data_IF_431656427385
#
_entry.id   IF_431656427385
#
_cell.length_a   1.000
_cell.length_b   1.000
_cell.length_c   1.000
_cell.angle_alpha   90.00
_cell.angle_beta   90.00
_cell.angle_gamma   90.00
#
_symmetry.space_group_name_H-M   'P 1'
#
loop_
_entity.id
_entity.type
_entity.pdbx_description
1 polymer ?
#
# COMPACT_ATOMS: atom_id res chain seq x y z
N UNK A 1 -27.92 20.65 22.52
CA UNK A 1 -28.76 22.06 21.71
C UNK A 1 -27.44 22.17 20.61
N UNK A 2 -26.17 21.90 20.28
CA UNK A 2 -25.17 22.38 19.48
C UNK A 2 -25.41 21.15 18.43
N UNK A 3 -25.33 19.53 19.00
CA UNK A 3 -25.62 18.50 17.82
C UNK A 3 -26.25 18.67 16.78
N UNK A 4 -27.59 19.28 17.56
CA UNK A 4 -28.78 19.69 16.74
C UNK A 4 -28.09 20.64 15.20
N UNK A 5 -27.44 21.90 15.61
CA UNK A 5 -26.92 22.26 14.81
C UNK A 5 -25.85 21.68 13.62
N UNK A 6 -25.32 20.76 14.15
CA UNK A 6 -24.01 20.28 12.93
C UNK A 6 -24.76 19.23 12.88
N UNK A 7 -25.64 18.54 12.68
CA UNK A 7 -26.47 17.77 12.31
C UNK A 7 -27.03 18.06 11.15
N UNK A 8 -27.86 19.49 10.97
CA UNK A 8 -28.76 20.55 10.29
C UNK A 8 -27.54 21.10 9.07
N UNK A 9 -26.19 20.88 9.55
CA UNK A 9 -25.09 21.79 8.67
C UNK A 9 -24.39 20.36 7.67
N UNK A 10 -24.62 18.91 8.04
CA UNK A 10 -24.21 18.12 7.48
C UNK A 10 -25.44 17.69 6.82
N UNK A 11 -26.70 17.90 7.00
CA UNK A 11 -27.96 16.77 5.86
C UNK A 11 -27.69 18.19 5.02
N UNK A 12 -27.58 19.90 5.02
CA UNK A 12 -27.70 20.60 4.21
C UNK A 12 -26.12 20.38 3.39
N UNK A 13 -25.18 19.53 3.70
CA UNK A 13 -23.80 19.93 3.22
C UNK A 13 -23.67 18.62 2.27
N UNK A 14 -24.57 17.92 2.48
CA UNK A 14 -25.30 16.35 1.52
C UNK A 14 -23.72 15.66 2.19
N UNK A 15 -23.36 15.65 3.28
CA UNK A 15 -22.33 14.87 4.07
C UNK A 15 -22.76 13.40 5.10
N UNK A 16 -21.61 12.93 5.28
CA UNK A 16 -21.76 12.10 6.49
C UNK A 16 -21.11 12.47 7.00
N UNK A 17 -21.70 12.86 8.81
CA UNK A 17 -21.21 13.02 9.79
C UNK A 17 -20.73 11.82 11.10
N UNK A 18 -19.63 12.41 11.43
CA UNK A 18 -18.94 11.11 12.14
C UNK A 18 -18.44 12.05 13.32
N UNK A 19 -18.67 11.71 14.36
CA UNK A 19 -18.22 12.30 15.64
C UNK A 19 -16.84 11.83 15.80
N UNK A 20 -15.39 12.45 16.34
CA UNK A 20 -14.35 12.24 16.78
C UNK A 20 -14.20 12.62 17.93
N UNK A 21 -14.02 11.58 18.46
CA UNK A 21 -14.28 11.27 20.05
C UNK A 21 -12.44 11.37 20.30
N UNK A 22 -11.90 11.17 19.72
CA UNK A 22 -10.14 10.68 20.08
C UNK A 22 -9.53 12.17 19.87
N UNK A 23 -10.34 13.27 18.71
CA UNK A 23 -9.87 14.63 18.97
C UNK A 23 -10.55 15.83 19.54
N UNK A 24 -11.36 15.37 19.58
CA UNK A 24 -12.20 16.14 20.93
C UNK A 24 -11.78 16.65 22.19
N UNK A 25 -11.51 17.63 22.96
CA UNK A 25 -11.52 17.84 24.30
C UNK A 25 -12.36 18.37 25.00
N UNK A 26 -12.32 18.99 25.82
CA UNK A 26 -13.63 19.19 27.24
C UNK A 26 -13.93 20.83 26.52
N UNK A 27 -13.11 21.49 25.54
CA UNK A 27 -13.47 22.51 25.28
C UNK A 27 -13.24 23.09 23.57
N UNK A 28 -13.20 21.47 22.74
CA UNK A 28 -13.78 21.87 21.87
C UNK A 28 -14.06 20.40 21.36
N UNK A 29 -15.21 20.32 20.16
CA UNK A 29 -15.20 19.17 19.52
C UNK A 29 -15.16 18.92 18.12
N UNK A 30 -14.40 17.69 17.29
CA UNK A 30 -14.11 17.28 15.87
C UNK A 30 -14.99 16.49 15.69
N UNK A 31 -15.75 16.99 14.64
CA UNK A 31 -16.69 16.59 13.55
C UNK A 31 -16.15 16.36 12.11
N UNK A 32 -16.46 15.07 11.35
CA UNK A 32 -15.72 15.09 10.55
C UNK A 32 -17.03 14.63 9.08
N UNK A 33 -17.06 15.79 8.51
CA UNK A 33 -18.16 15.67 7.00
C UNK A 33 -17.66 15.00 5.78
N UNK A 34 -18.06 14.21 5.34
CA UNK A 34 -17.53 12.89 4.50
C UNK A 34 -18.74 13.33 2.99
N UNK A 35 -18.19 13.76 2.03
CA UNK A 35 -18.61 13.98 0.79
C UNK A 35 -17.56 13.58 -0.75
N UNK A 36 -17.73 13.23 -1.62
CA UNK A 36 -17.17 12.92 -2.60
C UNK A 36 -16.15 14.09 -3.07
N UNK A 37 -17.62 15.37 -3.09
CA UNK A 37 -16.60 16.83 -3.12
C UNK A 37 -16.57 17.43 -1.65
N UNK A 38 -15.66 17.53 -1.30
CA UNK A 38 -15.05 18.07 0.26
C UNK A 38 -15.41 19.76 -0.06
N UNK A 39 -14.97 20.51 -0.84
CA UNK A 39 -15.07 21.93 -1.11
C UNK A 39 -16.59 22.11 -1.51
N UNK A 40 -17.31 21.56 -2.02
CA UNK A 40 -18.97 21.86 -1.97
C UNK A 40 -19.20 21.61 -0.67
N UNK A 41 -19.16 20.40 -0.01
CA UNK A 41 -19.21 20.51 1.59
C UNK A 41 -19.29 21.93 2.42
N UNK A 42 -17.84 22.02 2.06
CA UNK A 42 -17.08 23.15 2.99
C UNK A 42 -18.31 24.47 2.47
N UNK A 43 -18.44 24.85 1.34
CA UNK A 43 -19.39 25.95 0.86
C UNK A 43 -20.59 25.72 1.10
N UNK A 44 -21.20 24.88 1.87
CA UNK A 44 -22.66 24.50 1.97
C UNK A 44 -22.55 24.58 3.33
N UNK A 45 -21.93 23.96 4.09
CA UNK A 45 -21.76 24.31 5.72
C UNK A 45 -21.56 25.55 5.88
N UNK A 46 -20.55 26.63 5.18
CA UNK A 46 -20.14 27.66 5.12
C UNK A 46 -21.76 28.55 5.27
N UNK A 47 -22.31 28.36 4.56
CA UNK A 47 -23.59 29.28 4.02
C UNK A 47 -24.60 28.52 4.62
N UNK A 48 -24.62 27.37 5.20
CA UNK A 48 -25.59 27.37 6.46
C UNK A 48 -25.62 28.06 7.33
N UNK A 49 -24.33 28.10 7.97
CA UNK A 49 -24.08 29.16 9.29
C UNK A 49 -23.97 30.82 8.95
N UNK A 50 -23.87 30.89 7.81
CA UNK A 50 -24.00 32.06 7.44
C UNK A 50 -25.90 32.59 7.91
N UNK A 51 -26.16 31.53 7.30
CA UNK A 51 -28.00 31.45 7.46
C UNK A 51 -28.51 31.70 8.44
N UNK A 52 -27.70 30.91 9.68
CA UNK A 52 -28.21 30.81 11.08
C UNK A 52 -27.59 32.07 11.37
N UNK A 53 -26.35 32.76 11.14
CA UNK A 53 -25.89 34.15 11.70
C UNK A 53 -24.80 33.80 12.73
N UNK A 54 -24.28 32.73 12.35
CA UNK A 54 -23.01 32.15 13.07
C UNK A 54 -21.69 32.12 12.89
N UNK A 55 -21.50 33.08 13.30
CA UNK A 55 -19.72 33.59 12.80
C UNK A 55 -19.07 31.93 13.40
N UNK A 56 -17.77 32.20 11.77
CA UNK A 56 -16.75 31.36 12.20
C UNK A 56 -15.58 31.29 11.08
N UNK A 57 -14.63 30.42 11.68
CA UNK A 57 -13.32 30.72 10.47
C UNK A 57 -12.89 29.82 9.34
N UNK A 58 -12.49 30.05 8.41
CA UNK A 58 -11.78 28.95 7.82
C UNK A 58 -10.49 29.65 8.22
N UNK A 59 -9.67 28.27 8.46
CA UNK A 59 -8.20 28.01 9.22
C UNK A 59 -7.96 26.96 8.75
N UNK A 60 -6.38 26.72 8.70
CA UNK A 60 -5.46 26.05 8.55
C UNK A 60 -5.31 25.00 9.99
N UNK A 61 -5.27 23.29 9.98
CA UNK A 61 -5.13 22.99 10.59
C UNK A 61 -4.37 21.53 10.88
N UNK A 62 -3.32 21.35 11.95
CA UNK A 62 -2.87 19.87 11.62
C UNK A 62 -3.70 18.78 11.33
N UNK A 63 -5.32 19.09 11.40
CA UNK A 63 -6.59 17.94 11.79
C UNK A 63 -6.67 17.49 9.93
N UNK A 64 -6.32 18.68 8.89
CA UNK A 64 -6.52 18.62 7.63
C UNK A 64 -5.28 18.75 6.77
N UNK A 65 -5.32 18.32 5.47
CA UNK A 65 -4.65 18.59 4.41
C UNK A 65 -5.31 20.03 3.33
N UNK A 66 -6.32 20.27 4.30
CA UNK A 66 -7.55 21.59 4.07
C UNK A 66 -7.57 22.06 5.26
N UNK A 67 -8.09 23.50 4.87
CA UNK A 67 -8.53 24.60 6.19
C UNK A 67 -10.45 24.00 6.18
N UNK A 68 -10.34 23.81 7.55
CA UNK A 68 -11.14 23.69 8.32
C UNK A 68 -12.18 24.44 8.72
N UNK A 69 -13.44 24.24 9.00
CA UNK A 69 -14.42 25.61 9.69
C UNK A 69 -14.31 25.46 11.26
N UNK A 70 -14.25 26.45 11.54
CA UNK A 70 -14.45 26.45 13.27
C UNK A 70 -15.27 27.78 13.66
N UNK A 71 -16.33 27.13 14.55
CA UNK A 71 -17.21 27.91 14.92
C UNK A 71 -17.28 27.76 16.69
N UNK A 72 -17.72 28.83 17.14
CA UNK A 72 -17.88 28.84 18.98
C UNK A 72 -20.03 28.34 19.10
N UNK A 73 -20.26 27.58 20.16
CA UNK A 73 -21.44 27.04 19.98
C UNK A 73 -22.01 26.71 21.51
N UNK A 74 -22.14 27.18 22.08
CA UNK A 74 -22.77 27.01 23.37
C UNK A 74 -21.56 26.58 24.16
N UNK A 75 -20.49 27.40 24.85
CA UNK A 75 -19.43 27.28 24.94
C UNK A 75 -18.43 26.67 24.73
N UNK A 76 -18.50 26.00 24.04
CA UNK A 76 -17.64 25.08 22.94
C UNK A 76 -17.05 25.12 21.31
N UNK A 77 -15.70 24.97 21.01
CA UNK A 77 -15.34 25.50 19.91
C UNK A 77 -15.50 24.01 19.55
N UNK A 78 -16.31 24.20 18.27
CA UNK A 78 -17.17 23.52 17.43
C UNK A 78 -16.13 23.29 15.99
N UNK A 79 -15.28 22.51 15.40
CA UNK A 79 -14.15 21.62 14.44
C UNK A 79 -14.95 21.13 13.47
N UNK A 80 -15.41 21.47 12.35
CA UNK A 80 -15.81 20.63 10.85
C UNK A 80 -14.99 20.29 10.24
N UNK A 81 -14.80 19.35 9.64
CA UNK A 81 -13.17 18.82 9.37
C UNK A 81 -13.69 18.04 7.59
N UNK A 82 -13.70 18.39 6.79
CA UNK A 82 -14.18 17.74 5.26
C UNK A 82 -13.04 16.76 4.82
N UNK A 83 -13.65 15.89 4.33
CA UNK A 83 -13.28 14.47 3.72
C UNK A 83 -14.17 14.38 2.85
N UNK A 84 -13.16 13.61 1.66
CA UNK A 84 -13.35 12.86 0.68
C UNK A 84 -14.32 11.16 1.41
N UNK A 85 -15.21 10.95 0.28
CA UNK A 85 -16.17 9.93 1.13
C UNK A 85 -15.60 8.52 0.35
N UNK A 86 -13.92 9.04 -0.38
CA UNK A 86 -12.64 7.85 -0.74
C UNK A 86 -12.01 8.38 0.10
N UNK A 87 -12.01 6.94 1.02
CA UNK A 87 -10.75 7.64 1.94
C UNK A 87 -9.43 7.92 2.19
N UNK A 88 -9.41 8.80 3.08
CA UNK A 88 -7.96 9.02 4.18
C UNK A 88 -7.45 7.27 4.44
N UNK A 89 -6.24 7.27 5.26
CA UNK A 89 -5.50 6.06 5.76
C UNK A 89 -6.52 5.25 6.30
N UNK A 90 -7.34 6.31 7.40
CA UNK A 90 -8.16 5.25 8.35
C UNK A 90 -9.41 4.76 7.74
N UNK A 91 -10.07 5.39 6.75
CA UNK A 91 -11.38 4.74 6.13
C UNK A 91 -11.29 3.94 5.15
N UNK A 92 -10.18 4.17 4.36
CA UNK A 92 -9.65 2.66 3.70
C UNK A 92 -9.61 1.19 4.47
N UNK A 93 -8.63 1.30 6.01
CA UNK A 93 -8.33 0.51 6.79
C UNK A 93 -9.92 -0.40 7.18
N UNK A 94 -10.31 0.72 7.23
CA UNK A 94 -11.83 -0.41 8.15
C UNK A 94 -13.17 -0.65 7.28
N UNK A 95 -12.92 -0.21 5.61
CA UNK A 95 -13.71 -0.93 4.81
C UNK A 95 -12.58 -2.37 4.20
N UNK A 96 -11.11 -2.40 4.22
CA UNK A 96 -10.12 -3.32 4.25
C UNK A 96 -10.75 -4.24 4.75
N UNK A 97 -10.88 -4.09 6.18
CA UNK A 97 -10.52 -5.08 7.21
C UNK A 97 -12.10 -5.67 7.14
N UNK A 98 -13.46 -5.25 6.55
CA UNK A 98 -14.29 -5.52 6.83
C UNK A 98 -14.49 -6.54 5.06
N UNK A 99 -14.04 -5.98 4.23
CA UNK A 99 -14.11 -7.06 2.82
C UNK A 99 -13.17 -8.19 3.14
N UNK A 100 -11.66 -8.21 3.36
CA UNK A 100 -10.97 -9.24 3.44
C UNK A 100 -11.64 -10.32 4.82
N UNK A 101 -11.90 -9.71 5.81
CA UNK A 101 -12.88 -10.56 7.11
C UNK A 101 -14.12 -11.31 6.06
N UNK A 102 -15.01 -10.63 5.23
CA UNK A 102 -15.98 -11.06 4.34
C UNK A 102 -15.65 -12.51 3.83
N UNK A 103 -14.52 -12.17 2.64
CA UNK A 103 -14.29 -13.05 2.14
C UNK A 103 -13.40 -14.17 2.54
N UNK A 104 -12.93 -14.26 4.18
CA UNK A 104 -12.83 -15.51 4.60
C UNK A 104 -14.17 -16.16 5.25
N UNK A 105 -15.49 -15.81 5.33
CA UNK A 105 -16.81 -16.03 5.48
C UNK A 105 -17.29 -16.77 4.28
N UNK A 106 -16.87 -16.22 2.76
CA UNK A 106 -17.40 -16.47 1.48
C UNK A 106 -16.69 -17.77 1.59
N UNK A 107 -15.00 -17.79 1.48
CA UNK A 107 -14.65 -18.58 0.86
C UNK A 107 -15.15 -20.13 1.94
N UNK A 108 -14.62 -19.92 3.26
CA UNK A 108 -15.71 -20.63 4.15
C UNK A 108 -17.13 -21.53 3.89
N UNK A 109 -17.71 -20.53 3.14
CA UNK A 109 -18.98 -20.93 2.62
C UNK A 109 -18.68 -22.05 1.82
N UNK A 110 -18.08 -21.78 1.14
CA UNK A 110 -18.06 -22.56 -0.11
C UNK A 110 -17.09 -23.43 0.08
N UNK A 111 -16.10 -23.58 0.80
CA UNK A 111 -14.95 -24.68 1.27
C UNK A 111 -16.05 -26.07 2.17
N UNK A 112 -16.55 -25.45 3.28
CA UNK A 112 -16.91 -26.12 4.64
C UNK A 112 -18.39 -26.31 4.75
N UNK A 113 -19.29 -24.85 3.95
CA UNK A 113 -21.04 -25.42 4.35
C UNK A 113 -21.16 -25.92 3.24
N UNK A 114 -21.35 -25.09 1.99
CA UNK A 114 -21.81 -25.04 0.72
C UNK A 114 -21.10 -26.81 -0.05
N UNK A 115 -19.96 -26.81 0.32
CA UNK A 115 -18.87 -27.93 -0.55
C UNK A 115 -19.13 -27.78 -1.76
N UNK A 116 -19.45 -26.63 -2.67
CA UNK A 116 -19.59 -26.17 -3.61
C UNK A 116 -19.25 -24.50 -3.95
N UNK A 117 -19.44 -23.98 -5.20
CA UNK A 117 -19.75 -22.92 -5.93
C UNK A 117 -20.36 -22.39 -5.03
N UNK A 118 -20.66 -21.25 -4.58
CA UNK A 118 -21.70 -20.37 -3.62
C UNK A 118 -22.97 -19.56 -4.80
N UNK A 119 -23.92 -19.13 -4.65
CA UNK A 119 -24.65 -17.94 -5.55
C UNK A 119 -25.06 -17.14 -4.43
N UNK A 120 -25.57 -16.21 -4.83
CA UNK A 120 -25.85 -14.72 -3.98
C UNK A 120 -27.14 -15.42 -3.00
N UNK A 121 -28.00 -16.52 -3.15
CA UNK A 121 -28.79 -16.51 -2.10
C UNK A 121 -28.21 -17.97 -1.32
N UNK A 122 -27.12 -18.42 -1.52
CA UNK A 122 -25.93 -18.97 -0.40
C UNK A 122 -25.60 -18.58 0.44
N UNK A 123 -25.54 -16.89 0.74
CA UNK A 123 -24.81 -15.85 1.40
C UNK A 123 -25.69 -15.51 2.94
N UNK A 124 -26.78 -16.54 3.13
CA UNK A 124 -27.70 -16.05 4.23
C UNK A 124 -26.47 -15.48 5.64
N UNK A 125 -27.48 -14.79 6.32
CA UNK A 125 -26.65 -14.60 7.72
C UNK A 125 -26.60 -16.29 8.30
N UNK A 126 -27.44 -16.91 8.56
CA UNK A 126 -27.61 -18.12 8.83
C UNK A 126 -26.23 -19.24 8.34
N UNK A 127 -26.20 -19.12 6.69
CA UNK A 127 -24.97 -19.87 6.32
C UNK A 127 -23.88 -19.01 6.78
N UNK A 128 -23.46 -18.16 6.70
CA UNK A 128 -22.53 -17.05 7.28
C UNK A 128 -21.99 -17.66 8.44
N UNK A 129 -22.87 -17.43 9.32
CA UNK A 129 -23.14 -17.82 10.70
C UNK A 129 -22.21 -19.45 10.57
N UNK A 130 -22.62 -20.29 9.99
CA UNK A 130 -22.27 -21.69 10.23
C UNK A 130 -20.71 -21.39 8.98
N UNK A 131 -20.52 -20.68 8.35
CA UNK A 131 -19.44 -20.76 7.84
C UNK A 131 -18.23 -20.22 8.81
N UNK A 132 -18.67 -19.54 9.84
CA UNK A 132 -17.92 -18.45 11.33
C UNK A 132 -17.16 -19.79 11.84
N UNK A 133 -17.76 -20.71 11.74
CA UNK A 133 -16.89 -21.90 12.70
C UNK A 133 -15.59 -22.60 12.17
N UNK A 134 -15.11 -21.74 10.60
CA UNK A 134 -13.87 -22.22 10.09
C UNK A 134 -13.23 -21.16 9.96
N UNK A 135 -13.54 -19.90 10.46
CA UNK A 135 -12.91 -18.38 10.14
C UNK A 135 -12.49 -17.58 11.58
N UNK A 136 -11.36 -17.39 11.55
CA UNK A 136 -10.58 -16.65 12.11
C UNK A 136 -10.29 -14.87 11.67
N UNK A 137 -11.19 -14.44 11.89
CA UNK A 137 -11.19 -12.37 11.30
C UNK A 137 -11.61 -11.98 12.09
N UNK A 138 -11.09 -10.59 12.05
CA UNK A 138 -10.93 -9.22 13.07
C UNK A 138 -12.40 -9.02 13.32
N UNK A 139 -13.31 -9.00 11.97
CA UNK A 139 -14.53 -8.45 12.40
C UNK A 139 -15.58 -9.65 12.09
N UNK A 140 -16.47 -9.86 13.27
CA UNK A 140 -17.45 -10.67 12.94
C UNK A 140 -18.28 -10.80 11.99
N UNK A 141 -19.42 -11.73 11.86
CA UNK A 141 -20.31 -12.09 10.55
C UNK A 141 -21.01 -10.44 10.55
N UNK A 142 -22.01 -10.41 12.08
CA UNK A 142 -22.67 -9.61 12.08
C UNK A 142 -22.62 -8.05 11.65
N UNK A 143 -21.02 -7.45 12.32
CA UNK A 143 -20.53 -6.37 11.84
C UNK A 143 -20.22 -6.55 10.33
N UNK A 144 -20.10 -7.58 9.69
CA UNK A 144 -19.11 -7.59 8.60
C UNK A 144 -20.76 -7.24 8.01
N UNK A 145 -21.24 -8.12 7.54
CA UNK A 145 -23.17 -7.72 6.98
C UNK A 145 -23.31 -6.04 6.77
N UNK A 146 -23.66 -5.68 8.10
CA UNK A 146 -23.41 -4.49 8.48
C UNK A 146 -22.52 -2.96 7.73
N UNK A 147 -21.89 -3.57 7.49
CA UNK A 147 -20.65 -2.38 7.04
C UNK A 147 -19.96 -2.82 5.57
N UNK A 148 -20.39 -4.27 5.18
CA UNK A 148 -20.05 -4.59 4.09
C UNK A 148 -20.55 -3.78 2.97
N UNK A 149 -19.87 -2.94 2.44
CA UNK A 149 -19.96 -1.79 0.90
C UNK A 149 -21.39 -2.84 -0.14
N UNK A 150 -22.64 -1.89 -1.02
CA UNK A 150 -23.23 -2.65 -1.65
C UNK A 150 -22.92 -3.26 -2.48
N UNK A 151 -21.52 -2.83 -3.30
CA UNK A 151 -21.21 -3.54 -4.84
C UNK A 151 -19.64 -4.79 -4.34
N UNK A 152 -19.74 -4.88 -3.44
CA UNK A 152 -18.83 -6.04 -3.29
C UNK A 152 -19.41 -7.80 -3.25
N UNK A 153 -20.18 -7.92 -3.19
CA UNK A 153 -21.16 -9.37 -2.86
C UNK A 153 -20.39 -10.22 -4.13
N UNK A 154 -20.28 -9.76 -5.01
CA UNK A 154 -20.89 -10.29 -6.27
C UNK A 154 -18.64 -10.15 -6.28
N UNK A 155 -17.80 -8.96 -6.15
CA UNK A 155 -16.91 -10.02 -5.85
C UNK A 155 -16.61 -10.59 -5.36
N UNK A 156 -16.67 -11.21 -4.22
CA UNK A 156 -16.57 -11.76 -3.09
C UNK A 156 -17.00 -13.45 -3.44
N UNK A 157 -18.32 -13.90 -4.34
CA UNK A 157 -18.86 -14.88 -4.42
C UNK A 157 -17.95 -15.18 -5.70
N UNK A 158 -17.70 -14.49 -6.48
CA UNK A 158 -16.45 -14.77 -7.94
C UNK A 158 -15.26 -15.59 -7.11
N UNK A 159 -14.69 -14.42 -6.20
CA UNK A 159 -13.47 -14.83 -5.61
C UNK A 159 -13.29 -16.00 -4.98
N UNK A 160 -14.88 -16.54 -4.16
CA UNK A 160 -14.63 -17.89 -3.24
C UNK A 160 -14.39 -18.78 -4.55
N UNK A 161 -15.43 -18.94 -5.32
CA UNK A 161 -15.63 -19.72 -6.22
C UNK A 161 -14.15 -20.14 -6.88
N UNK A 162 -14.07 -19.22 -7.49
CA UNK A 162 -12.49 -19.68 -8.10
C UNK A 162 -11.21 -19.99 -7.17
N UNK A 163 -11.93 -19.78 -6.15
CA UNK A 163 -10.60 -20.13 -5.10
C UNK A 163 -11.26 -21.84 -4.96
N UNK A 164 -11.97 -21.81 -4.53
CA UNK A 164 -12.64 -23.21 -4.48
C UNK A 164 -12.40 -24.33 -5.75
N UNK A 165 -13.34 -23.83 -7.01
CA UNK A 165 -12.78 -24.53 -7.99
C UNK A 165 -11.44 -24.82 -8.38
N UNK A 166 -10.26 -23.99 -8.27
CA UNK A 166 -8.94 -24.39 -8.16
C UNK A 166 -8.19 -24.97 -7.30
N UNK A 167 -8.99 -25.25 -5.87
CA UNK A 167 -8.24 -25.87 -4.49
C UNK A 167 -9.48 -26.89 -4.05
N UNK A 168 -10.13 -27.32 -4.72
CA UNK A 168 -10.96 -27.87 -3.81
C UNK A 168 -10.34 -29.71 -3.89
N UNK A 169 -9.90 -30.03 -4.70
CA UNK A 169 -9.14 -31.13 -4.59
C UNK A 169 -7.89 -31.06 -4.34
N UNK A 170 -7.59 -30.43 -3.80
CA UNK A 170 -6.33 -30.38 -2.95
C UNK A 170 -6.06 -30.11 -1.41
N UNK A 171 -7.24 -29.45 -1.19
CA UNK A 171 -7.59 -30.15 0.03
C UNK A 171 -7.78 -31.23 0.98
N UNK A 172 -8.20 -31.35 2.43
CA UNK A 172 -8.67 -32.52 2.69
C UNK A 172 -9.24 -32.16 3.89
N UNK A 173 -10.65 -31.98 4.62
CA UNK A 173 -10.80 -32.24 5.75
C UNK A 173 -11.27 -30.84 6.17
N UNK A 174 -11.39 -30.22 7.17
CA UNK A 174 -11.95 -28.41 7.39
C UNK A 174 -10.98 -27.99 7.03
N UNK A 175 -11.61 -26.96 5.82
CA UNK A 175 -10.77 -25.65 5.54
C UNK A 175 -10.55 -24.31 6.30
N UNK A 176 -9.79 -23.66 7.29
CA UNK A 176 -9.87 -22.51 7.87
C UNK A 176 -9.25 -21.47 7.21
N UNK A 177 -9.86 -20.10 7.29
CA UNK A 177 -9.70 -18.91 6.71
C UNK A 177 -9.46 -17.84 7.69
N UNK A 178 -8.17 -17.31 7.67
CA UNK A 178 -7.80 -16.33 8.61
C UNK A 178 -7.37 -14.96 8.24
N UNK A 179 -7.63 -14.06 8.62
CA UNK A 179 -7.64 -12.53 8.54
C UNK A 179 -6.87 -11.84 9.95
N UNK A 180 -5.74 -11.52 9.76
CA UNK A 180 -5.31 -10.77 10.95
C UNK A 180 -5.48 -11.44 12.35
N UNK A 181 -5.78 -13.13 12.05
CA UNK A 181 -5.62 -13.78 13.64
C UNK A 181 -4.23 -14.34 14.05
N UNK A 182 -4.09 -14.90 15.56
CA UNK A 182 -2.97 -14.96 15.09
C UNK A 182 -2.02 -16.20 15.25
N UNK A 183 -2.76 -17.20 14.01
CA UNK A 183 -2.45 -17.86 13.37
C UNK A 183 -1.78 -17.22 11.84
N UNK A 184 -2.30 -16.32 11.51
CA UNK A 184 -1.54 -15.46 10.68
C UNK A 184 -0.39 -14.84 11.39
N UNK A 185 -0.60 -13.84 12.51
CA UNK A 185 1.13 -13.74 12.74
C UNK A 185 2.06 -14.14 13.13
N UNK A 186 1.26 -15.68 13.45
CA UNK A 186 2.94 -17.10 13.41
C UNK A 186 3.19 -17.10 12.39
N UNK A 187 2.38 -17.05 11.09
CA UNK A 187 3.06 -17.03 9.70
C UNK A 187 4.28 -15.98 9.90
N UNK A 188 3.89 -15.02 9.73
CA UNK A 188 4.67 -13.54 9.74
C UNK A 188 5.63 -13.28 11.19
N UNK A 189 5.96 -14.26 12.37
CA UNK A 189 6.89 -13.81 13.06
C UNK A 189 7.84 -14.85 12.64
N UNK A 190 7.67 -16.16 12.01
CA UNK A 190 8.72 -16.77 11.31
C UNK A 190 9.39 -16.24 10.71
N UNK A 191 8.54 -15.20 9.40
CA UNK A 191 9.41 -14.42 8.69
C UNK A 191 10.27 -13.41 9.22
N UNK A 192 9.76 -12.63 10.60
CA UNK A 192 10.41 -11.56 11.33
C UNK A 192 11.75 -12.48 11.66
N UNK A 193 11.85 -13.07 12.59
CA UNK A 193 12.48 -14.11 12.77
C UNK A 193 14.11 -14.57 11.35
N UNK A 194 13.87 -14.71 10.15
CA UNK A 194 14.73 -14.83 9.74
C UNK A 194 15.25 -13.69 9.03
N UNK A 195 14.57 -12.49 8.61
CA UNK A 195 14.89 -11.47 8.29
C UNK A 195 15.74 -10.82 9.57
N UNK A 196 15.65 -11.40 11.12
CA UNK A 196 16.62 -11.02 11.96
C UNK A 196 17.98 -11.05 11.71
N UNK A 197 17.52 -12.43 11.29
CA UNK A 197 19.08 -13.15 11.28
C UNK A 197 20.07 -13.22 9.94
N UNK A 198 18.99 -12.83 9.23
CA UNK A 198 19.85 -12.25 7.52
C UNK A 198 20.07 -10.58 8.43
N UNK A 199 19.93 -9.87 8.39
CA UNK A 199 20.33 -8.47 9.01
C UNK A 199 21.22 -8.51 9.79
N UNK A 200 21.57 -9.62 10.65
CA UNK A 200 22.87 -10.01 11.39
C UNK A 200 24.20 -10.51 10.66
N UNK A 201 23.90 -11.32 9.54
CA UNK A 201 24.30 -11.82 9.04
C UNK A 201 26.10 -11.24 8.28
N UNK A 202 26.23 -10.10 8.09
CA UNK A 202 27.23 -9.45 7.66
C UNK A 202 26.51 -9.64 6.24
N UNK A 203 26.34 -10.07 5.69
CA UNK A 203 25.65 -10.01 3.81
C UNK A 203 24.11 -10.03 3.78
N UNK A 204 23.08 -9.09 4.26
CA UNK A 204 22.07 -9.20 4.19
C UNK A 204 21.55 -9.03 2.91
N UNK A 205 20.42 -10.14 2.94
CA UNK A 205 19.76 -10.01 1.59
C UNK A 205 18.68 -9.74 1.05
N UNK A 206 18.11 -9.30 1.89
CA UNK A 206 16.61 -8.75 1.86
C UNK A 206 16.62 -6.80 2.46
N UNK A 207 16.31 -6.04 2.32
CA UNK A 207 16.67 -5.02 2.60
C UNK A 207 15.58 -4.96 4.12
N UNK A 208 16.39 -3.96 4.89
CA UNK A 208 16.06 -3.43 6.42
C UNK A 208 14.65 -3.53 6.76
N UNK A 209 13.99 -2.96 5.70
CA UNK A 209 12.09 -2.24 5.74
C UNK A 209 11.51 -3.49 5.03
N UNK A 210 12.04 -4.43 4.53
CA UNK A 210 11.30 -5.69 4.06
C UNK A 210 10.19 -6.20 4.61
N UNK A 211 8.60 -5.47 4.35
CA UNK A 211 7.38 -5.75 5.12
C UNK A 211 7.63 -6.92 4.77
N UNK A 212 6.27 -7.24 5.69
CA UNK A 212 4.96 -8.43 5.62
C UNK A 212 4.62 -8.69 3.91
N UNK A 213 3.48 -8.01 3.30
CA UNK A 213 3.58 -7.41 2.26
C UNK A 213 4.17 -7.98 1.36
N UNK A 214 5.95 -7.21 1.17
CA UNK A 214 6.73 -7.78 0.11
C UNK A 214 7.19 -9.37 0.61
N UNK A 215 6.84 -9.62 1.55
CA UNK A 215 7.49 -11.03 1.90
C UNK A 215 6.10 -12.20 1.22
N UNK A 216 5.26 -11.85 1.55
CA UNK A 216 4.15 -12.29 1.08
C UNK A 216 2.43 -11.78 1.27
N UNK A 217 2.10 -10.81 0.07
CA UNK A 217 0.86 -10.18 0.24
C UNK A 217 -0.69 -10.42 0.47
N UNK A 218 -0.08 -12.08 0.91
CA UNK A 218 -1.67 -12.46 1.64
C UNK A 218 -2.79 -11.76 2.41
N UNK A 219 -3.67 -10.89 1.83
CA UNK A 219 -4.59 -10.28 2.46
C UNK A 219 -5.70 -11.55 3.50
N UNK A 220 -5.80 -12.21 3.01
CA UNK A 220 -6.38 -13.48 3.70
C UNK A 220 -5.31 -14.79 3.69
N UNK A 221 -5.31 -15.86 5.13
CA UNK A 221 -4.60 -17.02 4.54
C UNK A 221 -5.47 -18.29 4.68
N UNK A 222 -5.34 -19.23 3.58
CA UNK A 222 -5.87 -20.66 3.73
C UNK A 222 -5.61 -22.04 4.34
N UNK A 223 -6.04 -22.20 4.96
CA UNK A 223 -5.06 -23.80 5.54
C UNK A 223 -6.18 -24.78 5.55
N UNK A 224 -5.50 -25.84 6.44
CA UNK A 224 -6.39 -27.47 6.65
C UNK A 224 -5.79 -27.36 8.22
N UNK A 225 -4.56 -27.11 8.53
CA UNK A 225 -4.10 -27.03 10.06
C UNK A 225 -4.83 -26.92 10.59
N UNK A 226 -4.78 -26.93 12.08
CA UNK A 226 -5.49 -26.54 13.44
C UNK A 226 -5.78 -25.14 13.34
N UNK A 227 -6.52 -24.17 14.16
CA UNK A 227 -6.38 -22.77 13.85
C UNK A 227 -5.33 -22.34 14.81
N UNK A 228 -5.22 -23.33 15.75
CA UNK A 228 -4.10 -22.46 16.63
C UNK A 228 -2.56 -23.30 16.73
N UNK A 229 -2.31 -23.68 15.23
CA UNK A 229 -1.24 -24.56 15.34
C UNK A 229 -0.12 -23.06 14.27
N UNK A 230 1.20 -23.51 14.66
CA UNK A 230 2.36 -22.35 14.43
C UNK A 230 3.06 -23.29 12.61
N UNK A 231 2.37 -23.39 11.62
CA UNK A 231 2.64 -23.71 10.12
C UNK A 231 4.18 -23.76 9.85
N UNK A 232 4.98 -22.85 10.63
CA UNK A 232 6.40 -22.61 10.16
C UNK A 232 7.25 -22.60 10.89
N UNK A 233 7.11 -23.00 12.16
CA UNK A 233 7.91 -23.03 13.65
C UNK A 233 9.55 -23.38 13.14
N UNK A 234 9.32 -25.11 12.24
CA UNK A 234 10.61 -25.38 12.44
C UNK A 234 11.83 -24.95 11.01
N UNK A 235 10.77 -23.98 10.36
CA UNK A 235 11.58 -23.05 9.25
C UNK A 235 12.02 -22.45 9.30
N UNK A 236 12.71 -21.68 9.94
CA UNK A 236 13.12 -20.38 10.16
C UNK A 236 14.68 -19.90 9.96
N UNK A 237 15.39 -21.23 9.54
CA UNK A 237 16.93 -20.85 9.30
C UNK A 237 17.22 -19.95 8.33
N UNK A 238 16.64 -19.65 7.06
CA UNK A 238 17.42 -18.54 6.38
C UNK A 238 16.02 -18.21 5.67
N UNK A 239 15.80 -17.55 4.55
CA UNK A 239 15.17 -17.57 3.04
C UNK A 239 14.44 -18.51 2.18
N UNK A 240 15.72 -19.41 2.11
CA UNK A 240 15.30 -20.24 1.09
C UNK A 240 14.90 -21.03 1.98
N UNK A 241 15.05 -21.85 3.28
CA UNK A 241 13.73 -22.52 3.87
C UNK A 241 12.96 -22.41 4.03
N UNK A 242 12.19 -20.95 4.72
CA UNK A 242 11.28 -20.65 4.79
C UNK A 242 10.36 -20.53 3.62
N UNK A 243 10.81 -19.92 2.59
CA UNK A 243 10.28 -19.46 1.75
C UNK A 243 9.87 -21.21 0.75
N UNK A 244 10.75 -22.13 0.90
CA UNK A 244 10.60 -23.97 0.42
C UNK A 244 9.39 -24.28 1.40
N UNK A 245 9.28 -23.77 2.44
CA UNK A 245 8.22 -24.52 3.26
C UNK A 245 6.71 -23.81 2.70
N UNK A 246 7.17 -22.72 2.76
CA UNK A 246 5.17 -21.88 2.09
C UNK A 246 4.88 -22.83 0.80
N UNK A 247 6.13 -22.67 0.05
CA UNK A 247 5.75 -23.59 -1.42
C UNK A 247 5.56 -24.82 -1.22
N UNK A 248 6.08 -25.80 -0.45
CA UNK A 248 5.94 -27.49 -0.20
C UNK A 248 4.24 -27.56 0.49
N UNK A 249 4.04 -26.18 1.85
CA UNK A 249 2.93 -26.72 2.08
C UNK A 249 1.61 -26.01 1.09
N UNK A 250 2.28 -25.00 -0.10
CA UNK A 250 0.81 -24.95 -0.63
C UNK A 250 0.79 -25.62 -1.57
N UNK A 251 1.48 -26.69 -1.79
CA UNK A 251 0.99 -28.00 -2.61
C UNK A 251 2.08 -27.98 -4.29
N UNK A 252 2.78 -27.36 -3.43
CA UNK A 252 3.61 -27.07 -5.30
C UNK A 252 4.67 -28.07 -5.64
N UNK A 253 5.75 -28.69 -4.44
CA UNK A 253 6.80 -29.49 -4.89
C UNK A 253 6.23 -30.70 -4.22
N UNK A 254 6.74 -31.27 -2.85
CA UNK A 254 6.40 -32.62 -2.70
C UNK A 254 5.23 -32.95 -2.53
N UNK A 255 4.18 -32.21 -1.88
CA UNK A 255 2.61 -32.74 -1.92
C UNK A 255 1.73 -31.95 -2.57
N UNK A 256 0.90 -32.56 -3.30
CA UNK A 256 -0.29 -32.33 -4.03
C UNK A 256 -1.34 -31.94 -3.15
N UNK A 257 -1.39 -31.95 -1.88
CA UNK A 257 -1.88 -31.07 -0.87
C UNK A 257 -1.88 -30.13 -0.42
N UNK A 258 -2.60 -28.94 -0.46
CA UNK A 258 -2.39 -27.56 0.36
C UNK A 258 -2.86 -27.56 2.04
N UNK A 259 -1.76 -27.32 2.63
CA UNK A 259 -1.90 -27.09 4.15
C UNK A 259 -1.86 -25.49 4.08
N UNK A 260 -1.35 -24.63 3.81
CA UNK A 260 -1.36 -23.62 3.59
C UNK A 260 -1.08 -22.53 2.72
N UNK A 261 -1.42 -21.23 2.38
CA UNK A 261 -1.49 -20.90 1.36
C UNK A 261 -2.26 -18.92 1.67
N UNK A 262 -1.11 -18.38 1.05
CA UNK A 262 -1.72 -16.95 1.11
C UNK A 262 -2.03 -16.52 -0.41
N UNK A 263 -3.38 -15.66 0.29
CA UNK A 263 -4.09 -14.95 -1.26
C UNK A 263 -4.08 -13.45 -0.86
N UNK A 264 -3.98 -12.87 -1.68
CA UNK A 264 -3.39 -11.45 -1.82
C UNK A 264 -5.06 -10.94 -3.01
N UNK A 265 -5.95 -10.13 -2.90
CA UNK A 265 -6.89 -9.71 -2.97
C UNK A 265 -7.31 -9.04 -3.80
N UNK A 266 -7.73 -8.53 -4.82
CA UNK A 266 -8.25 -7.47 -5.82
C UNK A 266 -9.98 -7.28 -5.44
N UNK A 267 -10.06 -6.34 -5.40
CA UNK A 267 -11.39 -5.97 -5.88
C UNK A 267 -11.98 -6.32 -7.26
N UNK A 268 -12.53 -7.30 -7.98
CA UNK A 268 -12.87 -7.88 -9.28
C UNK A 268 -13.75 -7.06 -10.06
N UNK A 269 -13.37 -7.11 -11.31
CA UNK A 269 -14.31 -6.58 -12.97
C UNK A 269 -14.99 -7.62 -13.08
N UNK A 270 -15.24 -7.79 -14.39
CA UNK A 270 -15.75 -8.74 -14.76
C UNK A 270 -15.39 -9.84 -14.37
N UNK A 271 -14.35 -10.67 -14.71
CA UNK A 271 -13.94 -11.68 -14.85
C UNK A 271 -12.91 -11.82 -13.79
N UNK A 272 -12.89 -12.66 -12.67
CA UNK A 272 -12.06 -13.43 -11.63
C UNK A 272 -10.90 -14.33 -12.13
N UNK A 273 -9.87 -13.31 -11.75
CA UNK A 273 -8.32 -14.46 -12.15
C UNK A 273 -7.63 -14.82 -11.26
N UNK A 274 -7.22 -16.39 -11.38
CA UNK A 274 -5.81 -16.43 -10.63
C UNK A 274 -4.19 -16.78 -10.92
N UNK A 275 -3.55 -15.50 -10.28
CA UNK A 275 -2.20 -16.13 -10.84
C UNK A 275 -1.70 -16.33 -9.56
N UNK A 276 -0.40 -17.00 -9.63
CA UNK A 276 0.70 -17.71 -9.28
C UNK A 276 1.67 -16.67 -9.42
N UNK A 277 2.31 -16.34 -8.02
CA UNK A 277 3.69 -15.76 -7.83
C UNK A 277 4.73 -16.78 -6.90
N UNK A 278 6.17 -16.50 -7.20
CA UNK A 278 7.12 -17.12 -6.53
C UNK A 278 6.95 -18.46 -6.35
N UNK A 279 6.34 -19.31 -7.88
CA UNK A 279 6.56 -20.55 -7.87
C UNK A 279 7.58 -21.45 -7.85
N UNK A 280 7.79 -22.35 -8.51
CA UNK A 280 8.71 -23.18 -9.08
C UNK A 280 9.41 -22.76 -10.56
N UNK A 281 8.36 -22.92 -11.11
CA UNK A 281 8.19 -22.22 -12.79
C UNK A 281 8.11 -20.81 -12.57
N UNK A 282 9.41 -20.07 -11.84
CA UNK A 282 9.18 -19.03 -12.04
C UNK A 282 9.91 -18.91 -12.88
N UNK A 283 9.31 -18.30 -13.79
CA UNK A 283 10.10 -17.33 -15.16
C UNK A 283 11.53 -16.33 -14.34
N UNK A 284 12.10 -16.90 -14.02
CA UNK A 284 13.40 -16.20 -13.26
C UNK A 284 14.00 -15.07 -14.51
N UNK A 285 13.44 -15.23 -15.21
CA UNK A 285 14.19 -14.37 -17.03
C UNK A 285 13.58 -13.19 -17.16
N UNK A 286 12.69 -12.66 -16.69
CA UNK A 286 11.69 -11.35 -17.07
C UNK A 286 13.34 -10.25 -16.20
N UNK A 287 14.22 -10.02 -17.19
CA UNK A 287 15.23 -8.85 -16.89
C UNK A 287 14.52 -7.90 -16.98
N UNK A 288 14.61 -7.04 -16.28
CA UNK A 288 13.92 -5.23 -16.93
C UNK A 288 15.02 -4.62 -16.83
N UNK A 289 15.67 -4.42 -18.14
CA UNK A 289 16.71 -3.73 -18.52
C UNK A 289 16.44 -1.88 -18.33
N UNK A 290 17.42 -1.19 -17.98
CA UNK A 290 17.43 0.18 -18.36
C UNK A 290 17.38 0.48 -19.91
N UNK A 291 15.77 1.17 -20.05
CA UNK A 291 15.33 2.14 -21.32
C UNK A 291 15.87 3.40 -21.37
N UNK A 292 15.64 4.12 -20.79
CA UNK A 292 15.32 5.71 -20.26
C UNK A 292 14.68 6.42 -18.74
N UNK A 293 15.23 7.45 -19.24
CA UNK A 293 14.23 8.69 -18.13
C UNK A 293 14.25 9.72 -18.99
N UNK A 294 12.80 10.27 -18.10
CA UNK A 294 12.53 11.43 -18.21
C UNK A 294 11.76 12.20 -17.18
N UNK A 295 12.11 13.80 -16.63
CA UNK A 295 11.74 14.27 -15.80
C UNK A 295 10.34 15.18 -16.38
N UNK A 296 9.20 14.57 -15.32
CA UNK A 296 7.77 14.98 -15.44
C UNK A 296 7.12 14.21 -16.40
N UNK A 297 6.43 14.30 -17.13
CA UNK A 297 5.19 13.30 -18.38
C UNK A 297 6.02 14.05 -19.80
N UNK A 298 6.15 15.14 -19.24
CA UNK A 298 6.78 16.30 -20.82
C UNK A 298 8.17 16.30 -21.13
N UNK A 299 9.05 15.43 -20.55
CA UNK A 299 10.30 15.65 -19.94
C UNK A 299 10.84 17.07 -19.97
N UNK A 300 9.77 18.06 -19.55
CA UNK A 300 10.56 19.39 -18.74
C UNK A 300 10.50 19.09 -17.05
N UNK A 301 12.00 19.75 -16.79
CA UNK A 301 12.41 19.51 -15.09
C UNK A 301 11.31 19.77 -14.51
N UNK A 302 10.72 21.26 -14.75
CA UNK A 302 9.98 22.34 -13.73
C UNK A 302 8.45 22.08 -13.93
N UNK A 303 7.92 21.27 -14.59
CA UNK A 303 6.31 20.91 -14.89
C UNK A 303 5.96 20.12 -13.75
N UNK A 304 6.99 19.25 -13.22
CA UNK A 304 6.23 18.11 -12.01
C UNK A 304 7.32 18.26 -10.84
N UNK A 305 7.05 17.15 -9.92
CA UNK A 305 7.78 16.96 -8.52
C UNK A 305 8.64 15.75 -9.04
N UNK A 306 7.94 14.94 -10.49
CA UNK A 306 8.14 13.60 -10.56
C UNK A 306 9.52 13.36 -11.45
N UNK A 307 10.28 12.08 -11.56
CA UNK A 307 11.04 11.18 -12.27
C UNK A 307 10.51 9.91 -12.74
N UNK A 308 10.19 9.98 -14.38
CA UNK A 308 10.18 8.53 -14.72
C UNK A 308 11.21 7.65 -15.02
N UNK A 309 11.19 6.17 -14.84
CA UNK A 309 12.43 5.62 -16.08
C UNK A 309 11.29 4.33 -16.26
N UNK A 310 11.64 3.90 -17.46
CA UNK A 310 11.64 2.83 -18.42
C UNK A 310 12.65 1.96 -18.08
N UNK A 311 11.87 0.58 -17.51
CA UNK A 311 12.56 -0.87 -17.46
C UNK A 311 11.56 -1.85 -17.59
N UNK A 312 12.79 -2.62 -18.62
CA UNK A 312 11.80 -3.16 -19.72
C UNK A 312 10.49 -2.69 -20.30
N UNK A 313 9.51 -3.42 -19.51
CA UNK A 313 8.10 -2.82 -19.63
C UNK A 313 7.50 -2.31 -19.11
N UNK A 314 8.08 -2.34 -17.64
CA UNK A 314 7.46 -1.09 -16.53
C UNK A 314 8.43 -0.08 -17.02
N UNK A 315 7.16 0.91 -16.35
CA UNK A 315 7.44 2.66 -16.07
C UNK A 315 7.11 2.75 -14.81
N UNK A 316 8.54 3.24 -13.98
CA UNK A 316 8.32 3.40 -12.61
C UNK A 316 8.44 5.15 -12.56
N UNK A 317 7.18 5.91 -11.65
CA UNK A 317 7.27 6.84 -11.17
C UNK A 317 8.36 7.35 -9.66
N UNK A 318 9.20 8.28 -9.98
CA UNK A 318 9.96 8.63 -8.74
C UNK A 318 9.46 10.02 -8.14
N UNK A 319 9.10 9.55 -7.13
CA UNK A 319 8.60 11.42 -6.15
C UNK A 319 8.56 11.22 -4.87
N UNK A 320 8.30 12.04 -4.16
CA UNK A 320 8.06 12.14 -2.88
C UNK A 320 6.36 11.84 -2.64
N UNK A 321 5.97 11.33 -1.55
CA UNK A 321 4.70 11.23 -1.17
C UNK A 321 4.09 11.57 0.06
N UNK A 322 4.96 12.12 0.79
CA UNK A 322 4.45 13.27 1.91
C UNK A 322 5.38 14.75 2.17
N UNK A 323 4.79 14.93 0.62
CA UNK A 323 5.95 16.56 0.65
C UNK A 323 7.36 16.99 0.98
N UNK A 324 7.51 16.75 1.76
CA UNK A 324 9.63 17.20 1.84
C UNK A 324 9.87 15.54 2.28
N UNK A 325 9.38 14.93 2.24
CA UNK A 325 9.64 12.98 2.56
C UNK A 325 8.96 12.34 1.84
N UNK A 326 9.02 11.10 2.42
CA UNK A 326 8.77 9.66 1.72
C UNK A 326 9.39 9.56 0.25
N UNK A 327 9.95 9.73 -0.28
CA UNK A 327 10.77 9.50 -2.17
C UNK A 327 10.48 7.82 -1.99
N UNK A 328 9.94 7.48 -2.66
CA UNK A 328 9.47 6.08 -3.74
C UNK A 328 9.66 6.28 -4.69
N UNK A 329 9.63 5.20 -5.19
CA UNK A 329 9.46 4.79 -6.80
C UNK A 329 8.05 3.85 -6.92
N UNK A 330 7.17 4.25 -7.55
CA UNK A 330 6.34 3.24 -7.82
C UNK A 330 5.76 2.93 -9.55
N UNK A 331 5.95 1.33 -9.76
CA UNK A 331 5.81 1.13 -11.02
C UNK A 331 3.92 1.50 -11.25
N UNK A 332 4.02 1.53 -12.93
CA UNK A 332 3.04 2.24 -14.23
C UNK A 332 2.64 1.53 -14.61
N UNK A 333 1.54 1.87 -15.21
CA UNK A 333 1.44 1.30 -16.67
C UNK A 333 1.34 -0.14 -17.24
N UNK A 334 1.28 -1.18 -16.12
CA UNK A 334 1.13 -2.30 -16.39
C UNK A 334 0.36 -3.21 -15.95
N UNK A 335 -0.95 -3.28 -16.30
CA UNK A 335 -2.43 -3.96 -16.13
C UNK A 335 -2.79 -3.96 -14.91
N UNK A 336 -1.77 -3.31 -13.78
CA UNK A 336 -1.88 -2.82 -12.39
C UNK A 336 -1.37 -2.24 -11.75
N UNK A 337 -1.52 -0.93 -10.59
CA UNK A 337 -0.39 -0.28 -10.12
C UNK A 337 0.75 -1.60 -9.38
N UNK A 338 2.40 -1.81 -10.12
CA UNK A 338 2.46 -2.87 -9.83
C UNK A 338 3.49 -2.95 -8.30
N UNK A 339 2.90 -2.35 -7.63
CA UNK A 339 3.47 -2.06 -6.10
C UNK A 339 4.93 -0.80 -6.03
N UNK A 340 4.99 -0.44 -4.83
CA UNK A 340 5.97 0.58 -4.43
C UNK A 340 7.26 0.05 -3.41
N UNK A 341 8.39 0.90 -4.10
CA UNK A 341 9.48 1.12 -2.96
C UNK A 341 10.64 2.40 -2.06
N UNK A 342 10.70 2.26 -1.18
CA UNK A 342 10.60 3.55 -0.68
C UNK A 342 12.25 3.73 -0.63
N UNK A 343 12.81 4.82 -0.31
CA UNK A 343 13.90 5.48 -0.42
C UNK A 343 15.53 4.59 -0.18
N UNK A 344 14.87 3.97 1.41
CA UNK A 344 16.00 3.47 1.97
C UNK A 344 15.90 1.76 1.11
N UNK A 345 15.21 0.90 0.62
CA UNK A 345 14.96 -0.38 0.04
C UNK A 345 15.91 0.02 -1.76
N UNK A 346 15.28 1.10 -2.16
CA UNK A 346 15.57 1.68 -3.11
C UNK A 346 17.80 2.13 -2.64
N UNK A 347 18.35 2.20 -2.02
CA UNK A 347 19.52 2.43 -1.67
C UNK A 347 20.03 1.06 -1.43
N UNK A 348 19.12 0.32 -0.42
CA UNK A 348 19.79 -0.36 -0.25
C UNK A 348 20.54 -1.18 -1.71
N UNK A 349 19.33 -1.84 -2.52
CA UNK A 349 19.86 -1.83 -3.92
C UNK A 349 21.05 -1.60 -5.09
N UNK A 350 20.90 -0.44 -4.44
CA UNK A 350 22.06 0.46 -4.98
C UNK A 350 23.59 0.29 -4.24
N UNK A 351 23.16 -0.14 -3.19
CA UNK A 351 24.92 -0.60 -2.89
C UNK A 351 25.10 -1.85 -2.54
N UNK A 352 24.02 -2.24 -3.32
CA UNK A 352 24.12 -4.19 -3.54
C UNK A 352 24.61 -4.02 -5.01
N UNK A 353 24.22 -3.15 -6.02
CA UNK A 353 24.82 -3.58 -7.46
C UNK A 353 25.78 -2.59 -8.06
N UNK A 354 25.77 -1.48 -7.30
CA UNK A 354 26.62 -0.20 -7.55
C UNK A 354 27.72 -0.20 -6.92
N UNK A 355 27.24 -0.56 -5.59
CA UNK A 355 28.82 -0.47 -4.45
C UNK A 355 28.52 1.09 -3.95
N UNK A 356 27.40 2.07 -3.92
CA UNK A 356 27.46 3.37 -3.86
C UNK A 356 25.95 3.47 -3.39
N UNK A 357 26.02 4.24 -2.42
CA UNK A 357 24.66 4.89 -2.11
C UNK A 357 23.82 5.82 -2.71
N UNK A 358 22.80 6.43 -2.78
CA UNK A 358 22.20 7.55 -3.46
C UNK A 358 22.83 8.54 -2.96
N UNK A 359 23.40 9.67 -3.57
CA UNK A 359 23.64 11.07 -3.19
C UNK A 359 25.55 10.82 -2.91
N UNK A 360 26.08 9.68 -3.03
CA UNK A 360 27.12 9.68 -2.71
C UNK A 360 27.93 8.99 -1.50
N UNK A 361 29.12 8.29 -1.50
CA UNK A 361 29.13 7.78 -0.11
C UNK A 361 29.61 6.25 -0.07
N UNK A 362 30.40 5.30 0.09
CA UNK A 362 30.49 4.15 0.68
C UNK A 362 29.32 3.10 1.58
N UNK A 363 29.32 1.85 1.10
CA UNK A 363 28.39 1.18 1.43
C UNK A 363 28.46 1.20 3.15
N UNK A 364 27.23 1.22 3.78
CA UNK A 364 26.91 1.20 5.18
C UNK A 364 27.02 2.03 5.85
N UNK A 365 26.89 2.87 5.64
CA UNK A 365 26.49 4.54 5.91
C UNK A 365 25.45 4.64 6.27
N UNK A 366 24.89 5.19 7.73
CA UNK A 366 22.89 5.24 7.58
C UNK A 366 22.50 6.11 6.74
N UNK A 367 22.11 5.65 5.58
CA UNK A 367 21.58 6.43 4.38
C UNK A 367 20.61 6.91 4.78
N UNK A 368 20.24 7.94 4.51
CA UNK A 368 18.87 9.02 4.77
C UNK A 368 18.52 9.91 3.34
N UNK A 369 17.48 9.92 3.37
CA UNK A 369 16.88 10.94 2.37
C UNK A 369 17.47 12.69 2.50
N UNK A 370 17.85 13.40 1.78
CA UNK A 370 18.48 14.88 2.37
C UNK A 370 16.96 15.51 1.82
N UNK A 371 16.10 16.10 3.08
CA UNK A 371 15.18 17.06 3.28
C UNK A 371 15.48 18.21 2.46
N UNK A 372 14.53 19.14 2.11
CA UNK A 372 14.57 20.08 1.33
C UNK A 372 14.93 21.04 1.61
N UNK A 373 15.08 21.04 2.55
CA UNK A 373 15.72 22.54 3.69
C UNK A 373 17.24 22.00 3.78
N UNK A 374 17.78 20.99 3.79
CA UNK A 374 18.86 20.67 3.33
C UNK A 374 19.67 20.65 2.16
N UNK A 375 18.75 20.53 1.36
CA UNK A 375 19.50 20.55 -0.17
C UNK A 375 20.61 21.57 -0.82
N UNK A 376 21.74 21.34 -0.90
CA UNK A 376 22.65 22.39 -1.28
C UNK A 376 21.93 22.88 -3.06
N UNK A 377 21.27 23.81 -3.48
CA UNK A 377 21.03 24.49 -4.48
C UNK A 377 21.89 24.25 -5.84
N UNK A 378 22.94 24.74 -5.38
CA UNK A 378 23.88 24.78 -6.38
C UNK A 378 24.28 23.56 -6.60
N UNK A 379 25.24 22.31 -6.00
CA UNK A 379 24.71 20.86 -6.26
C UNK A 379 23.60 20.39 -6.82
N UNK A 380 22.48 20.84 -6.44
CA UNK A 380 21.47 20.25 -7.59
C UNK A 380 21.37 21.01 -8.76
N UNK A 381 21.99 21.99 -8.99
CA UNK A 381 21.57 22.54 -10.33
C UNK A 381 23.07 22.20 -10.90
N UNK A 382 24.31 21.62 -10.99
CA UNK A 382 25.01 21.07 -11.21
C UNK A 382 24.52 19.32 -12.22
N UNK A 383 23.76 18.43 -10.77
CA UNK A 383 23.00 17.43 -11.46
C UNK A 383 21.81 17.72 -12.46
N UNK A 384 21.36 18.98 -12.13
CA UNK A 384 20.08 19.13 -13.22
C UNK A 384 21.10 19.52 -14.82
N UNK A 385 22.06 20.19 -14.64
CA UNK A 385 22.87 20.40 -16.05
C UNK A 385 23.29 18.95 -16.99
N UNK A 386 23.43 18.14 -15.99
CA UNK A 386 23.97 17.08 -16.39
C UNK A 386 23.12 15.86 -16.72
N UNK A 387 22.33 16.25 -15.95
CA UNK A 387 20.88 15.38 -16.44
C UNK A 387 19.82 15.75 -17.29
N UNK A 388 19.49 16.85 -17.50
CA UNK A 388 18.83 17.40 -18.36
C UNK A 388 18.97 17.87 -20.31
N UNK A 389 17.93 17.41 -20.67
CA UNK A 389 18.35 18.47 -22.60
C UNK A 389 19.08 19.49 -22.00
N UNK A 390 19.77 20.43 -23.12
CA UNK A 390 20.36 21.25 -22.90
C UNK A 390 19.59 22.54 -23.35
N UNK A 391 18.26 22.44 -24.01
CA UNK A 391 17.68 23.33 -24.60
C UNK A 391 17.09 23.96 -23.17
N UNK A 392 16.65 22.66 -21.81
CA UNK A 392 15.93 23.48 -20.82
C UNK A 392 17.19 23.83 -19.60
N UNK A 393 18.38 23.86 -20.01
CA UNK A 393 19.39 24.90 -19.28
C UNK A 393 19.01 26.55 -18.98
N UNK A 394 19.22 27.05 -18.29
CA UNK A 394 18.86 28.27 -17.74
C UNK A 394 20.40 28.53 -16.68
N UNK A 395 20.37 30.09 -16.45
CA UNK A 395 21.58 30.46 -15.31
C UNK A 395 20.89 29.87 -13.80
N UNK A 396 22.63 29.93 -13.07
CA UNK A 396 22.03 29.41 -11.85
C UNK A 396 21.47 30.07 -11.07
N UNK A 397 21.22 31.33 -11.26
CA UNK A 397 20.46 32.22 -10.06
C UNK A 397 18.86 31.99 -10.52
N UNK A 398 18.34 31.69 -12.05
CA UNK A 398 16.98 31.25 -12.19
C UNK A 398 16.62 30.21 -11.80
N UNK A 399 17.53 29.27 -12.35
CA UNK A 399 16.67 27.59 -11.39
C UNK A 399 16.96 27.92 -10.18
N UNK A 400 17.87 28.34 -9.00
CA UNK A 400 17.97 28.48 -7.95
C UNK A 400 16.17 28.95 -7.49
N UNK A 401 16.02 30.12 -8.05
CA UNK A 401 14.69 31.29 -7.78
C UNK A 401 13.73 30.45 -8.54
N UNK A 402 13.49 29.53 -9.47
CA UNK A 402 12.31 28.82 -9.90
C UNK A 402 12.25 27.36 -9.04
N UNK A 403 13.25 26.78 -8.21
CA UNK A 403 13.05 25.93 -6.89
C UNK A 403 12.43 26.67 -5.76
N UNK A 404 13.05 27.55 -5.57
CA UNK A 404 12.33 27.84 -4.49
C UNK A 404 10.50 28.38 -4.31
N UNK A 405 10.54 28.54 -5.56
CA UNK A 405 9.55 29.26 -6.58
C UNK A 405 8.25 28.23 -5.99
N UNK A 406 8.83 26.49 -6.64
CA UNK A 406 7.93 25.71 -6.63
C UNK A 406 7.89 24.98 -5.20
N UNK A 407 8.80 25.43 -3.92
CA UNK A 407 8.78 25.02 -2.79
C UNK A 407 9.43 23.98 -2.28
N UNK A 408 9.26 23.73 -1.07
CA UNK A 408 10.17 22.73 -0.73
C UNK A 408 9.96 21.13 -1.15
N UNK A 409 8.81 20.52 -1.23
CA UNK A 409 8.51 19.44 -1.91
C UNK A 409 8.92 19.83 -3.45
N UNK A 410 8.95 20.57 -4.18
CA UNK A 410 9.98 20.27 -5.34
C UNK A 410 11.11 20.13 -5.26
N UNK A 411 12.12 21.07 -4.43
CA UNK A 411 13.30 20.89 -4.30
C UNK A 411 13.61 18.90 -3.26
N UNK A 412 12.69 19.21 -2.49
CA UNK A 412 12.80 17.75 -2.05
C UNK A 412 13.01 16.45 -2.69
N UNK A 413 12.14 16.05 -3.69
CA UNK A 413 11.77 15.53 -4.69
C UNK A 413 12.32 15.39 -5.45
N UNK A 414 12.90 16.38 -6.78
CA UNK A 414 13.35 16.40 -7.62
C UNK A 414 15.19 16.05 -7.05
N UNK A 415 15.72 16.83 -5.98
CA UNK A 415 17.29 16.70 -5.53
C UNK A 415 17.48 15.29 -5.56
N UNK A 416 16.62 14.54 -4.59
CA UNK A 416 16.23 13.18 -4.83
C UNK A 416 16.54 12.28 -5.94
N UNK A 417 15.41 12.63 -6.80
CA UNK A 417 15.49 11.77 -8.08
C UNK A 417 16.60 12.02 -9.08
N UNK A 418 17.09 13.16 -9.25
CA UNK A 418 18.53 13.50 -9.29
C UNK A 418 19.88 12.92 -8.64
N UNK A 419 20.12 12.61 -7.45
CA UNK A 419 20.86 12.05 -6.45
C UNK A 419 21.34 10.43 -7.04
N UNK A 420 19.56 9.64 -6.73
CA UNK A 420 19.05 8.29 -7.33
C UNK A 420 19.98 8.37 -9.18
N UNK A 421 19.63 9.10 -9.94
CA UNK A 421 20.04 8.93 -11.25
C UNK A 421 21.29 9.14 -11.53
N UNK A 422 22.09 9.89 -10.34
CA UNK A 422 23.82 10.02 -10.66
C UNK A 422 24.22 9.17 -10.54
N UNK A 423 23.72 8.27 -9.19
CA UNK A 423 24.50 7.35 -8.09
C UNK A 423 24.21 6.00 -9.77
N UNK A 424 22.67 5.72 -10.11
CA UNK A 424 22.63 4.85 -11.25
C UNK A 424 23.44 4.67 -12.23
N UNK A 425 23.53 6.20 -12.97
CA UNK A 425 24.58 6.13 -14.29
C UNK A 425 25.86 6.28 -13.99
N UNK A 426 26.54 6.16 -12.71
CA UNK A 426 27.48 5.69 -12.26
C UNK A 426 28.30 4.16 -12.55
N UNK A 427 26.83 3.28 -12.41
CA UNK A 427 27.42 1.53 -12.70
C UNK A 427 27.36 1.37 -13.99
N UNK A 428 27.85 0.50 -14.71
CA UNK A 428 28.24 -0.31 -15.95
C UNK A 428 26.22 -0.81 -16.48
N UNK A 429 26.11 -1.24 -17.55
CA UNK A 429 24.98 -1.20 -18.48
C UNK A 429 24.52 -2.80 -17.65
N UNK A 430 25.30 -3.65 -17.21
CA UNK A 430 25.02 -4.50 -16.42
C UNK A 430 24.55 -4.62 -14.99
N UNK A 431 25.09 -3.91 -14.51
CA UNK A 431 24.74 -2.95 -12.77
C UNK A 431 23.36 -2.46 -13.20
N UNK A 432 23.45 -1.20 -13.73
CA UNK A 432 21.63 -0.79 -13.90
C UNK A 432 20.94 -1.71 -14.44
N UNK A 433 20.83 -2.50 -15.22
CA UNK A 433 19.85 -3.79 -15.64
C UNK A 433 19.68 -4.47 -14.32
N UNK A 434 20.65 -5.41 -13.95
CA UNK A 434 20.38 -5.73 -12.49
C UNK A 434 19.50 -5.10 -11.20
N UNK A 435 20.16 -3.36 -11.26
CA UNK A 435 19.60 -2.57 -10.44
C UNK A 435 17.75 -2.55 -10.79
N UNK A 436 17.82 -2.13 -11.91
CA UNK A 436 16.44 -2.45 -12.37
C UNK A 436 15.24 -3.24 -12.34
N UNK A 437 15.77 -4.25 -12.38
CA UNK A 437 14.81 -6.21 -12.09
C UNK A 437 14.90 -5.90 -10.83
N UNK A 438 15.94 -5.67 -9.85
CA UNK A 438 15.65 -5.86 -8.51
C UNK A 438 14.33 -4.92 -7.73
N UNK A 439 14.18 -3.60 -8.38
CA UNK A 439 13.69 -2.72 -8.02
C UNK A 439 12.20 -2.74 -8.60
N UNK A 440 11.91 -3.64 -9.51
CA UNK A 440 10.71 -3.93 -10.55
C UNK A 440 9.87 -4.88 -9.61
N UNK A 441 11.10 -6.25 -9.40
CA UNK A 441 10.86 -7.46 -8.48
C UNK A 441 10.23 -7.20 -6.93
N UNK A 442 11.19 -6.33 -6.35
CA UNK A 442 10.59 -5.56 -5.05
C UNK A 442 9.38 -4.95 -5.09
N UNK A 443 9.22 -4.44 -5.72
CA UNK A 443 7.84 -3.60 -6.21
C UNK A 443 6.51 -4.38 -6.27
N UNK A 444 6.71 -5.30 -7.07
CA UNK A 444 5.96 -6.29 -7.28
C UNK A 444 5.64 -7.93 -6.29
N UNK A 445 6.70 -7.65 -5.37
CA UNK A 445 6.51 -8.90 -4.04
C UNK A 445 6.68 -10.59 -4.70
N UNK A 446 8.18 -10.21 -5.55
CA UNK A 446 8.76 -10.99 -6.28
C UNK A 446 10.12 -10.88 -5.82
N UNK A 447 10.50 -10.78 -5.23
CA UNK A 447 12.22 -10.89 -5.08
C UNK A 447 12.40 -12.36 -4.30
N UNK A 448 13.99 -12.83 -4.68
CA UNK A 448 14.08 -14.16 -4.16
C UNK A 448 13.89 -14.38 -2.84
N UNK A 449 13.68 -13.19 -1.87
CA UNK A 449 13.25 -13.57 -0.15
C UNK A 449 11.63 -13.54 -0.52
N UNK A 450 10.80 -13.12 -1.27
CA UNK A 450 9.11 -13.72 -1.56
C UNK A 450 9.16 -15.03 -1.60
N UNK A 451 7.89 -14.68 -0.59
CA UNK A 451 7.51 -16.55 -0.53
C UNK A 451 5.89 -16.22 -1.68
N UNK A 452 5.45 -17.67 -2.14
CA UNK A 452 4.79 -18.83 -2.95
C UNK A 452 3.38 -17.73 -1.95
N UNK A 453 2.73 -17.21 -3.33
CA UNK A 453 1.22 -16.66 -2.67
C UNK A 453 0.38 -16.70 -4.12
N UNK A 454 -1.19 -16.70 -3.83
CA UNK A 454 -1.94 -16.48 -4.82
C UNK A 454 -2.47 -15.05 -4.51
N UNK A 455 -2.73 -14.48 -6.13
CA UNK A 455 -3.34 -13.11 -6.47
C UNK A 455 -5.01 -13.81 -7.33
N UNK A 456 -5.86 -13.27 -6.45
CA UNK A 456 -6.70 -13.22 -6.90
C UNK A 456 -7.56 -11.83 -7.43
N UNK A 457 -7.60 -11.21 -9.03
CA UNK A 457 -7.99 -10.66 -9.68
C UNK A 457 -8.62 -10.32 -10.66
#
# INVERSE_FOLDING_TARGET
MYKNIVEQAAKKAGSLLEYNKKKSTASAEVFIFRRKDRNQAKIETQNFLKANKIKFIDKKTYLSSENITEFELGGKIIRIVYKPTGGGSGGGAAVTAVTESAQCYYCSLAFNVKRGPIKEADCTITNLEKAAKYVQATVKVKSMVDRLPEDWPDTLIKSANIVYNKYKSKVTGSVYFHRDSEFMKKVYRAKKEVQKMDKASGNPQAPGSFSDDKWNPGDIWMTTMSPGADPLKEFKQDWSVLNQAVLDKAGRIKSPKTFLLGISLKKLGNVATIKEFNAPTRVKEIEHPYKSYIFGRNNDFFSSIDMYMKMGTAEVQFRATNSTSSWQGEIKGVTAAGGKIGGGNLNFYCERQLRRSIGGGLKGRSWKETPGNQVRLNDMYLLFKKYTPKEQHIEPNIFIKKCIDKGGSFIFSKNMCLQFLDTFMSGTSSQRNRLCTDIVRYAASNTDQSSFFIKVS
#
